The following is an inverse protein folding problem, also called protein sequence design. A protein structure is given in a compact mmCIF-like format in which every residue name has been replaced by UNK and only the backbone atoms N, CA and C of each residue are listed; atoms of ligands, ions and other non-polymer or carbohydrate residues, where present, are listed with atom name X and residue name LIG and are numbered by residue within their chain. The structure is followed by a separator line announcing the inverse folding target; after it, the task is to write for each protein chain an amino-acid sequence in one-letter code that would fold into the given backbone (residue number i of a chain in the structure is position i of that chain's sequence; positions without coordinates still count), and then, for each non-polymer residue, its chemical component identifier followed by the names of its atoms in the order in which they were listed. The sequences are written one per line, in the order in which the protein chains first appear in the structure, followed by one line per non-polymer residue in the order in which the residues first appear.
data_IF_943978551199
#
_entry.id   IF_943978551199
#
_cell.length_a   1.000
_cell.length_b   1.000
_cell.length_c   1.000
_cell.angle_alpha   90.00
_cell.angle_beta   90.00
_cell.angle_gamma   90.00
#
_symmetry.space_group_name_H-M   'P 1'
#
loop_
_entity.id
_entity.type
_entity.pdbx_description
1 polymer ?
#
# COMPACT_ATOMS: atom_id res chain seq x y z
N UNK A 1 31.75 -25.71 -16.04
CA UNK A 1 30.08 -24.62 -15.78
C UNK A 1 28.99 -24.83 -15.39
N UNK A 2 28.48 -24.49 -14.74
CA UNK A 2 27.27 -25.12 -14.12
C UNK A 2 26.26 -24.50 -14.96
N UNK A 3 25.15 -25.19 -16.12
CA UNK A 3 24.34 -24.54 -17.17
C UNK A 3 23.05 -23.76 -15.74
N UNK A 4 22.36 -22.73 -16.18
CA UNK A 4 21.23 -22.35 -15.91
C UNK A 4 20.40 -23.28 -16.52
N UNK A 5 19.49 -24.33 -15.63
CA UNK A 5 18.63 -24.61 -15.85
C UNK A 5 17.20 -23.96 -15.88
N UNK A 6 17.37 -22.19 -15.09
CA UNK A 6 15.83 -21.98 -14.97
C UNK A 6 16.01 -20.60 -15.77
N UNK A 7 14.39 -20.22 -16.66
CA UNK A 7 14.86 -19.45 -17.43
C UNK A 7 15.44 -18.11 -16.56
N UNK A 8 15.62 -17.09 -18.11
CA UNK A 8 16.23 -15.83 -17.29
C UNK A 8 14.99 -15.21 -16.96
N UNK A 9 15.63 -14.21 -15.76
CA UNK A 9 14.33 -13.14 -15.12
C UNK A 9 14.97 -11.91 -16.24
N UNK A 10 13.09 -11.42 -16.39
CA UNK A 10 13.22 -10.19 -17.01
C UNK A 10 13.23 -9.45 -15.90
N UNK A 11 13.79 -8.19 -15.62
CA UNK A 11 13.64 -7.32 -14.32
C UNK A 11 12.65 -6.17 -14.87
N UNK A 12 12.44 -6.15 -15.39
CA UNK A 12 11.41 -5.04 -15.68
C UNK A 12 9.79 -5.51 -16.09
N UNK A 13 10.13 -6.51 -16.84
CA UNK A 13 8.55 -7.43 -17.17
C UNK A 13 8.38 -8.13 -15.92
N UNK A 14 9.20 -8.77 -15.51
CA UNK A 14 8.60 -9.67 -14.06
C UNK A 14 8.66 -9.29 -12.89
N UNK A 15 8.70 -8.34 -12.62
CA UNK A 15 9.08 -7.64 -11.81
C UNK A 15 8.32 -6.47 -11.11
N UNK A 16 8.05 -6.03 -9.60
CA UNK A 16 7.38 -4.61 -9.77
C UNK A 16 8.60 -3.85 -8.63
N UNK A 17 9.04 -2.68 -8.37
CA UNK A 17 9.81 -2.59 -7.49
C UNK A 17 9.29 -2.11 -5.83
N UNK A 18 9.59 -2.78 -4.86
CA UNK A 18 9.25 -2.61 -3.64
C UNK A 18 10.29 -1.76 -2.28
N UNK A 19 10.07 -1.40 -1.76
CA UNK A 19 10.77 0.07 -1.09
C UNK A 19 11.63 -0.80 -0.17
N UNK A 20 13.10 -0.44 -0.24
CA UNK A 20 13.90 -1.57 0.77
C UNK A 20 13.63 -0.98 2.27
N UNK A 21 13.13 0.14 1.89
CA UNK A 21 12.96 0.51 3.58
C UNK A 21 12.21 -0.09 4.21
N UNK A 22 10.92 -0.75 3.36
CA UNK A 22 9.71 -1.13 4.15
C UNK A 22 9.92 -2.31 5.09
N UNK A 23 10.84 -2.74 5.53
CA UNK A 23 11.55 -3.75 6.46
C UNK A 23 11.57 -2.61 7.96
N UNK A 24 12.21 -1.39 8.07
CA UNK A 24 13.00 -1.02 8.58
C UNK A 24 11.33 0.14 9.32
N UNK A 25 10.33 -0.01 9.20
CA UNK A 25 9.02 0.93 9.24
C UNK A 25 8.36 -0.16 10.64
N UNK A 26 8.76 -1.54 10.94
CA UNK A 26 8.30 -1.79 12.08
C UNK A 26 6.75 -2.48 11.76
N UNK A 27 6.67 -2.54 10.12
CA UNK A 27 5.08 -3.19 9.62
C UNK A 27 5.06 -4.61 10.26
N UNK A 28 3.34 -5.05 10.13
CA UNK A 28 3.74 -6.22 10.51
C UNK A 28 3.38 -7.08 9.09
N UNK A 29 3.84 -8.84 9.00
CA UNK A 29 3.51 -9.37 7.88
C UNK A 29 2.43 -9.17 7.05
N UNK A 30 0.93 -8.61 7.27
CA UNK A 30 -0.36 -8.40 6.99
C UNK A 30 -0.02 -6.84 6.14
N UNK A 31 0.47 -6.06 6.67
CA UNK A 31 0.81 -4.73 6.03
C UNK A 31 1.64 -4.69 5.28
N UNK A 32 2.99 -5.63 5.04
CA UNK A 32 3.90 -5.57 4.24
C UNK A 32 3.02 -5.68 2.57
N UNK A 33 2.69 -6.97 3.50
CA UNK A 33 1.71 -7.71 2.04
C UNK A 33 0.32 -6.92 1.26
N UNK A 34 -0.44 -6.09 2.23
CA UNK A 34 -1.31 -5.03 1.20
C UNK A 34 -0.60 -4.14 0.55
N UNK A 35 0.96 -3.41 1.79
CA UNK A 35 1.18 -1.98 0.71
C UNK A 35 2.05 -3.08 -0.75
N UNK A 36 2.63 -3.92 -0.57
CA UNK A 36 3.47 -4.73 -1.83
C UNK A 36 2.49 -4.90 -2.79
N UNK A 37 0.64 -5.24 -2.42
CA UNK A 37 -0.23 -5.66 -3.46
C UNK A 37 -0.61 -4.00 -4.22
N UNK A 38 -0.46 -3.27 -3.17
CA UNK A 38 -1.48 -1.72 -3.79
C UNK A 38 -0.09 -1.15 -4.99
N UNK A 39 1.05 -1.65 -4.22
CA UNK A 39 2.07 -0.77 -4.96
C UNK A 39 1.99 -1.69 -6.62
N UNK A 40 2.20 -3.06 -6.54
CA UNK A 40 1.61 -4.24 -7.79
C UNK A 40 0.41 -3.57 -8.38
N UNK A 41 -0.64 -2.65 -7.97
CA UNK A 41 -1.67 -2.43 -8.77
C UNK A 41 -1.61 -1.06 -8.67
N UNK A 42 -0.99 -0.57 -8.63
CA UNK A 42 -0.62 1.02 -8.67
C UNK A 42 -0.26 1.47 -10.15
N UNK A 43 -1.33 2.75 -10.69
CA UNK A 43 -0.61 3.25 -11.90
C UNK A 43 0.77 4.30 -11.79
N UNK A 44 1.47 3.71 -12.41
CA UNK A 44 2.99 4.26 -12.48
C UNK A 44 3.22 5.70 -12.36
N UNK A 45 2.23 6.49 -13.46
CA UNK A 45 2.11 7.75 -13.23
C UNK A 45 1.62 8.85 -12.71
N UNK A 46 0.49 7.72 -12.06
CA UNK A 46 -0.24 8.90 -10.46
C UNK A 46 -0.24 8.52 -9.88
N UNK A 47 0.39 7.39 -9.29
CA UNK A 47 0.73 6.15 -7.88
C UNK A 47 -0.41 6.13 -7.21
N UNK A 48 -1.55 5.93 -7.90
CA UNK A 48 -2.93 5.85 -7.69
C UNK A 48 -3.67 4.11 -7.92
N UNK A 49 -4.34 3.44 -7.09
CA UNK A 49 -5.06 2.39 -7.76
C UNK A 49 -6.01 2.13 -6.49
N UNK A 50 -7.26 1.63 -7.27
CA UNK A 50 -8.43 1.32 -6.58
C UNK A 50 -8.91 -0.35 -6.49
N UNK A 51 -8.04 -1.11 -6.39
CA UNK A 51 -8.90 -2.29 -5.74
C UNK A 51 -9.97 -2.37 -5.03
N UNK A 52 -10.94 -3.20 -4.67
CA UNK A 52 -11.28 -3.44 -3.75
C UNK A 52 -10.78 -4.73 -2.76
N UNK A 53 -11.38 -4.04 -1.51
CA UNK A 53 -11.06 -5.12 -0.17
C UNK A 53 -11.41 -6.13 -0.16
N UNK A 54 -12.13 -6.76 -1.21
CA UNK A 54 -12.23 -8.48 -1.46
C UNK A 54 -11.05 -8.74 -2.61
N UNK A 55 -10.70 -7.80 -3.24
CA UNK A 55 -10.01 -8.04 -4.10
C UNK A 55 -8.04 -7.81 -3.67
N UNK A 56 -8.04 -6.93 -2.44
CA UNK A 56 -6.61 -7.21 -1.69
C UNK A 56 -6.52 -8.63 -0.93
N UNK A 57 -7.78 -8.64 -0.09
CA UNK A 57 -7.78 -9.86 0.31
C UNK A 57 -7.73 -11.32 0.21
N UNK A 58 -8.07 -11.58 -1.23
CA UNK A 58 -8.43 -12.46 -2.19
C UNK A 58 -6.62 -12.88 -2.24
N UNK A 59 -5.56 -11.44 -2.61
CA UNK A 59 -4.86 -12.00 -2.83
C UNK A 59 -3.97 -12.28 -1.61
N UNK A 60 -4.18 -11.46 -1.04
CA UNK A 60 -2.92 -11.64 0.23
C UNK A 60 -3.69 -12.65 1.56
N UNK A 61 -4.68 -12.98 1.02
CA UNK A 61 -5.16 -14.34 1.97
C UNK A 61 -5.81 -14.02 3.18
N UNK A 62 -6.36 -12.80 3.15
CA UNK A 62 -6.93 -12.24 4.51
C UNK A 62 -8.48 -11.62 4.47
N UNK A 63 -9.43 -11.85 5.22
CA UNK A 63 -10.63 -11.03 5.61
C UNK A 63 -10.55 -9.83 5.25
N UNK A 64 -11.91 -9.25 4.77
CA UNK A 64 -12.48 -7.73 4.16
C UNK A 64 -11.50 -6.95 5.67
N UNK A 65 -12.56 -7.49 6.75
CA UNK A 65 -12.13 -6.59 7.92
C UNK A 65 -10.82 -6.60 8.56
N UNK A 66 -10.24 -7.98 8.00
CA UNK A 66 -8.75 -7.66 8.47
C UNK A 66 -8.02 -6.43 7.79
N UNK A 67 -8.66 -6.26 5.92
CA UNK A 67 -7.61 -5.53 5.65
C UNK A 67 -8.10 -4.01 5.96
N UNK A 68 -9.52 -3.70 5.80
CA UNK A 68 -10.21 -2.37 6.27
C UNK A 68 -9.18 -1.89 7.59
N UNK A 69 -8.68 -3.22 8.79
CA UNK A 69 -7.81 -2.32 9.99
C UNK A 69 -6.36 -2.27 9.47
N UNK A 70 -5.51 -2.78 8.60
CA UNK A 70 -4.79 -2.95 8.56
C UNK A 70 -4.23 -1.73 7.13
N UNK A 71 -5.28 -1.32 6.43
CA UNK A 71 -5.18 -0.24 5.57
C UNK A 71 -5.17 1.11 6.61
N UNK A 72 -6.08 1.39 7.47
CA UNK A 72 -6.09 2.29 8.51
C UNK A 72 -4.69 2.25 9.19
N UNK A 73 -3.95 1.22 9.63
CA UNK A 73 -2.88 1.20 10.04
C UNK A 73 -2.08 2.17 9.49
N UNK A 74 -2.36 1.65 8.14
CA UNK A 74 -1.03 2.23 7.00
C UNK A 74 -1.52 4.02 6.23
N UNK A 75 -2.69 3.66 6.35
CA UNK A 75 -2.61 5.29 6.62
C UNK A 75 -1.95 6.22 7.54
N UNK A 76 -2.51 5.82 9.25
CA UNK A 76 -1.74 6.20 10.11
C UNK A 76 -0.36 6.53 10.31
N UNK A 77 0.58 5.34 9.52
CA UNK A 77 2.32 5.24 9.18
C UNK A 77 2.51 6.98 8.05
N UNK A 78 1.11 7.10 7.43
CA UNK A 78 1.84 8.03 5.89
C UNK A 78 2.03 7.05 4.85
N UNK A 79 1.89 5.86 4.89
CA UNK A 79 2.25 4.93 3.69
C UNK A 79 1.40 5.32 2.68
N UNK A 80 0.00 5.17 3.07
CA UNK A 80 -0.93 5.39 1.90
C UNK A 80 -2.04 6.96 2.39
N UNK A 81 -3.05 7.23 1.56
CA UNK A 81 -4.11 8.35 1.81
C UNK A 81 -5.56 7.61 1.06
N UNK A 82 -6.14 7.85 1.37
CA UNK A 82 -7.44 7.05 0.82
C UNK A 82 -8.25 8.13 0.66
N UNK A 83 -9.21 7.80 -0.88
CA UNK A 83 -10.38 9.08 -0.75
C UNK A 83 -11.39 8.14 -1.34
N UNK A 84 -12.55 8.29 -0.71
CA UNK A 84 -13.99 7.61 -1.55
C UNK A 84 -14.07 8.12 -2.82
N UNK A 85 -14.48 7.24 -3.47
CA UNK A 85 -15.60 7.36 -4.79
C UNK A 85 -16.73 7.21 -4.80
N UNK A 86 -17.19 7.50 -5.93
CA UNK A 86 -18.78 7.72 -6.31
C UNK A 86 -18.81 7.13 -7.71
N UNK A 87 -19.70 6.45 -7.53
CA UNK A 87 -20.50 5.63 -9.03
C UNK A 87 -21.57 6.41 -9.19
N UNK A 88 -21.80 6.47 -10.51
CA UNK A 88 -23.42 6.76 -10.60
C UNK A 88 -23.39 5.79 -11.78
N UNK A 89 -24.78 5.17 -11.63
CA UNK A 89 -25.55 3.74 -12.09
C UNK A 89 -26.17 4.43 -13.31
N UNK A 90 -26.82 3.53 -13.83
CA UNK A 90 -27.74 4.01 -15.24
C UNK A 90 -28.73 5.05 -15.55
N UNK A 91 -29.72 4.60 -13.71
CA UNK A 91 -30.63 5.10 -13.42
C UNK A 91 -30.25 6.64 -12.96
N UNK A 92 -28.98 7.27 -12.62
CA UNK A 92 -28.84 8.28 -12.19
C UNK A 92 -28.75 8.35 -10.64
N UNK A 93 -28.77 7.03 -9.97
CA UNK A 93 -28.25 6.80 -8.07
C UNK A 93 -26.76 6.99 -8.10
N UNK A 94 -26.26 7.60 -7.15
CA UNK A 94 -24.95 7.55 -6.81
C UNK A 94 -24.97 6.90 -5.48
N UNK A 95 -23.68 5.23 -5.76
CA UNK A 95 -23.21 4.74 -5.18
C UNK A 95 -21.85 4.91 -4.72
N UNK A 96 -21.46 4.75 -3.32
CA UNK A 96 -20.11 4.44 -3.40
C UNK A 96 -18.99 3.03 -4.07
N UNK A 97 -18.52 4.14 -4.69
CA UNK A 97 -17.14 3.26 -5.15
C UNK A 97 -16.32 2.55 -4.47
N UNK A 98 -14.92 1.91 -4.77
CA UNK A 98 -14.15 1.52 -3.92
C UNK A 98 -12.99 2.39 -3.45
N UNK A 99 -12.64 2.56 -2.76
CA UNK A 99 -11.54 3.77 -1.99
C UNK A 99 -10.61 3.70 -3.13
N UNK A 100 -10.04 5.31 -3.76
CA UNK A 100 -9.04 5.39 -3.92
C UNK A 100 -7.83 5.62 -3.07
N UNK A 101 -6.72 4.63 -3.33
CA UNK A 101 -5.36 4.33 -2.80
C UNK A 101 -4.90 5.64 -3.60
N UNK A 102 -3.71 6.27 -3.10
CA UNK A 102 -2.88 6.59 -3.25
C UNK A 102 -1.41 6.38 -2.34
N UNK A 103 -0.58 6.28 -2.80
CA UNK A 103 0.82 5.52 -2.09
C UNK A 103 1.66 6.41 -2.40
N UNK A 104 1.61 7.05 -1.05
CA UNK A 104 2.90 7.42 -0.45
C UNK A 104 4.58 7.07 -0.63
N UNK A 105 5.55 7.88 -1.04
CA UNK A 105 6.96 7.72 -0.68
C UNK A 105 6.89 7.28 0.65
N UNK A 106 7.48 6.28 0.47
CA UNK A 106 8.12 5.77 2.05
C UNK A 106 8.52 6.89 2.56
N UNK A 107 9.95 7.17 1.81
CA UNK A 107 10.49 8.89 2.69
C UNK A 107 9.69 9.65 2.93
N UNK A 108 8.25 9.85 3.01
CA UNK A 108 7.01 10.53 3.96
C UNK A 108 6.97 9.53 5.23
N UNK A 109 6.73 8.39 5.06
CA UNK A 109 6.10 8.16 6.11
C UNK A 109 7.29 7.82 7.43
N UNK A 110 8.84 7.93 6.84
CA UNK A 110 9.86 8.09 8.06
C UNK A 110 10.50 9.43 8.40
N UNK A 111 9.79 10.21 7.64
CA UNK A 111 9.88 11.54 7.99
C UNK A 111 8.42 11.74 9.19
N UNK A 112 7.82 11.35 9.08
CA UNK A 112 6.60 11.29 9.87
C UNK A 112 6.72 10.97 11.32
N UNK A 113 7.06 9.31 11.07
CA UNK A 113 7.68 9.19 12.15
C UNK A 113 9.06 9.28 13.03
N UNK A 114 10.33 9.84 12.32
CA UNK A 114 11.28 11.06 12.62
C UNK A 114 10.70 12.17 13.69
N UNK A 115 8.95 13.22 13.23
CA UNK A 115 9.28 13.92 13.70
C UNK A 115 8.32 13.58 15.07
N UNK A 116 7.72 12.75 15.21
CA UNK A 116 6.71 12.00 16.21
C UNK A 116 7.98 11.65 17.26
N UNK A 117 9.02 11.26 16.98
CA UNK A 117 9.68 10.75 18.38
C UNK A 117 10.54 12.40 18.35
N UNK A 118 10.96 13.56 17.86
CA UNK A 118 11.49 14.61 17.98
C UNK A 118 10.46 15.40 18.62
N UNK A 119 9.19 15.62 18.36
CA UNK A 119 7.94 15.77 19.29
C UNK A 119 7.93 15.44 21.00
N UNK A 120 8.14 13.93 20.60
CA UNK A 120 8.27 13.40 22.43
C UNK A 120 9.29 13.54 23.06
N UNK A 121 10.63 13.98 22.57
CA UNK A 121 12.04 14.29 22.82
C UNK A 121 11.93 15.98 23.44
N UNK A 122 10.96 16.63 22.75
CA UNK A 122 10.72 18.39 23.42
C UNK A 122 9.71 18.46 24.37
N UNK A 123 8.61 17.08 24.06
CA UNK A 123 7.52 18.06 25.32
C UNK A 123 7.85 16.54 26.81
N UNK A 124 8.90 15.95 26.86
CA UNK A 124 9.42 15.12 27.62
C UNK A 124 10.66 16.35 28.60
N UNK A 125 11.04 17.57 28.07
CA UNK A 125 12.30 18.00 28.42
C UNK A 125 11.63 19.40 29.35
#
# INVERSE_FOLDING_TARGET
MKRNLWPARDSVKDYFPLPKEIFSLGLSAAEIAIYAYLLFCENRQTFQCWPSYRKIGEAVGLSQNTIRKHIRSLEERGLLVTEPTMVTTKNGCKHNGNLLFTIRPIQAALQQGYDRQMRKLTDDA
#
